data_IF_945191911248
#
_entry.id   IF_945191911248
#
_cell.length_a   1.000
_cell.length_b   1.000
_cell.length_c   1.000
_cell.angle_alpha   90.00
_cell.angle_beta   90.00
_cell.angle_gamma   90.00
#
_symmetry.space_group_name_H-M   'P 1'
#
loop_
_entity.id
_entity.type
_entity.pdbx_description
1 polymer ?
#
# COMPACT_ATOMS: atom_id res chain seq x y z
N UNK A 1 -28.11 -16.32 44.32
CA UNK A 1 -27.15 -17.05 42.98
C UNK A 1 -26.66 -16.04 42.49
N UNK A 2 -25.09 -16.06 42.26
CA UNK A 2 -24.79 -15.46 41.32
C UNK A 2 -24.83 -15.93 40.06
N UNK A 3 -25.17 -15.26 38.74
CA UNK A 3 -25.14 -15.57 37.69
C UNK A 3 -24.03 -16.41 36.97
N UNK A 4 -24.15 -17.29 36.69
CA UNK A 4 -22.95 -18.48 35.30
C UNK A 4 -22.65 -17.56 33.97
N UNK A 5 -21.30 -16.67 34.13
CA UNK A 5 -21.13 -16.12 32.75
C UNK A 5 -21.54 -16.83 31.68
N UNK A 6 -22.08 -16.35 30.49
CA UNK A 6 -22.91 -16.92 29.11
C UNK A 6 -21.51 -16.73 28.44
N UNK A 7 -20.61 -16.12 28.32
CA UNK A 7 -19.86 -15.32 27.12
C UNK A 7 -18.36 -16.36 28.06
N UNK A 8 -17.85 -17.28 27.45
CA UNK A 8 -16.21 -17.57 27.83
C UNK A 8 -15.31 -16.61 27.20
N UNK A 9 -15.36 -16.62 26.25
CA UNK A 9 -14.30 -15.78 25.61
C UNK A 9 -14.94 -14.15 24.74
N UNK A 10 -13.77 -13.54 24.75
CA UNK A 10 -13.90 -11.82 24.24
C UNK A 10 -14.67 -12.06 22.61
N UNK A 11 -15.37 -11.45 22.84
CA UNK A 11 -16.76 -11.25 21.03
C UNK A 11 -16.43 -10.18 20.49
N UNK A 12 -16.14 -10.12 19.32
CA UNK A 12 -16.63 -8.41 18.60
C UNK A 12 -17.70 -8.43 17.61
N UNK A 13 -18.50 -7.70 17.99
CA UNK A 13 -19.71 -7.25 17.07
C UNK A 13 -19.18 -6.13 16.20
N UNK A 14 -19.39 -6.11 14.81
CA UNK A 14 -19.22 -5.02 13.99
C UNK A 14 -20.53 -4.68 13.44
N UNK A 15 -20.88 -3.40 13.04
CA UNK A 15 -22.39 -3.10 12.55
C UNK A 15 -22.30 -1.90 11.83
N UNK A 16 -22.99 -1.46 10.67
CA UNK A 16 -23.19 -0.27 10.07
C UNK A 16 -25.02 0.20 11.05
N UNK A 17 -24.84 1.56 11.34
CA UNK A 17 -26.01 1.83 12.40
C UNK A 17 -25.95 3.10 12.10
N UNK A 18 -27.10 4.12 11.97
CA UNK A 18 -27.23 5.04 11.57
C UNK A 18 -26.03 6.13 11.24
N UNK A 19 -25.84 5.44 10.17
CA UNK A 19 -24.17 6.26 8.96
C UNK A 19 -23.10 5.80 10.24
N UNK A 20 -22.83 5.33 11.22
CA UNK A 20 -21.93 4.78 12.16
C UNK A 20 -21.48 3.63 11.73
N UNK A 21 -20.12 3.44 12.04
CA UNK A 21 -19.10 2.11 12.08
C UNK A 21 -18.94 1.88 13.54
N UNK A 22 -19.37 1.01 13.87
CA UNK A 22 -19.60 0.05 15.25
C UNK A 22 -18.52 -0.92 15.27
N UNK A 23 -17.60 -1.07 16.13
CA UNK A 23 -16.84 -2.22 17.14
C UNK A 23 -17.98 -2.33 18.34
N UNK A 24 -18.29 -3.41 18.67
CA UNK A 24 -18.41 -3.60 20.57
C UNK A 24 -17.97 -4.75 20.46
N UNK A 25 -17.29 -4.61 21.38
CA UNK A 25 -16.64 -6.00 22.23
C UNK A 25 -17.60 -6.53 23.48
N UNK A 26 -17.97 -7.19 23.67
CA UNK A 26 -18.66 -8.25 24.85
C UNK A 26 -17.49 -8.89 25.06
N UNK A 27 -17.21 -8.68 26.49
CA UNK A 27 -16.04 -9.57 27.43
C UNK A 27 -17.06 -10.33 28.55
N UNK A 28 -15.99 -11.72 28.39
CA UNK A 28 -16.25 -12.75 28.98
C UNK A 28 -16.41 -11.93 30.70
N UNK A 29 -17.25 -12.84 31.84
CA UNK A 29 -17.04 -12.55 33.18
C UNK A 29 -15.87 -12.53 33.25
N UNK A 30 -15.18 -11.53 33.79
CA UNK A 30 -13.95 -11.18 34.34
C UNK A 30 -13.34 -11.56 35.28
N UNK A 31 -14.68 -12.34 36.29
CA UNK A 31 -14.57 -12.91 37.47
C UNK A 31 -15.19 -14.43 37.89
N UNK A 32 -15.45 -14.72 36.12
CA UNK A 32 -16.24 -16.39 36.28
C UNK A 32 -14.39 -17.07 37.24
N UNK A 33 -15.00 -17.67 38.13
CA UNK A 33 -14.24 -18.53 38.89
C UNK A 33 -13.54 -19.62 38.66
N UNK A 34 -13.80 -20.06 37.23
CA UNK A 34 -13.36 -21.03 36.45
C UNK A 34 -11.85 -20.79 36.00
N UNK A 35 -11.76 -19.18 35.53
CA UNK A 35 -10.42 -19.35 34.99
C UNK A 35 -8.82 -18.91 35.81
N UNK A 36 -7.97 -19.26 35.21
CA UNK A 36 -6.43 -18.40 35.72
C UNK A 36 -6.48 -17.15 35.60
N UNK A 37 -5.47 -16.81 36.26
CA UNK A 37 -4.96 -14.99 36.16
C UNK A 37 -4.68 -14.77 35.00
N UNK A 38 -3.35 -16.03 33.93
CA UNK A 38 -3.13 -15.54 32.77
C UNK A 38 -4.00 -15.63 32.04
N UNK A 39 -4.82 -16.49 31.62
CA UNK A 39 -6.54 -16.27 30.78
C UNK A 39 -7.22 -15.15 30.95
N UNK A 40 -7.32 -14.38 32.11
CA UNK A 40 -8.03 -13.23 32.56
C UNK A 40 -7.11 -11.74 32.17
N UNK A 41 -5.44 -11.58 32.11
CA UNK A 41 -4.76 -10.87 31.91
C UNK A 41 -4.92 -11.06 30.04
N UNK A 42 -4.83 -12.33 29.78
CA UNK A 42 -4.61 -12.52 27.71
C UNK A 42 -5.70 -12.35 27.46
N UNK A 43 -7.28 -12.01 28.04
CA UNK A 43 -8.49 -11.50 27.82
C UNK A 43 -8.07 -10.11 27.91
N UNK A 44 -8.01 -9.08 28.77
CA UNK A 44 -7.69 -8.32 29.35
C UNK A 44 -6.35 -7.28 27.70
N UNK A 45 -6.00 -7.61 27.97
CA UNK A 45 -5.02 -6.95 26.36
C UNK A 45 -5.77 -7.58 25.21
N UNK A 46 -5.98 -8.64 24.81
CA UNK A 46 -6.78 -8.88 23.09
C UNK A 46 -7.56 -7.90 23.09
N UNK A 47 -8.26 -7.65 24.78
CA UNK A 47 -9.45 -6.55 24.36
C UNK A 47 -8.97 -4.69 24.30
N UNK A 48 -7.94 -4.76 24.87
CA UNK A 48 -7.12 -3.40 24.83
C UNK A 48 -6.74 -3.17 23.14
N UNK A 49 -6.28 -4.47 22.49
CA UNK A 49 -5.47 -4.08 21.07
C UNK A 49 -6.58 -4.54 20.00
N UNK A 50 -7.68 -5.10 20.43
CA UNK A 50 -8.92 -4.85 19.63
C UNK A 50 -9.55 -3.53 19.73
N UNK A 51 -9.47 -2.83 20.60
CA UNK A 51 -10.22 -1.77 20.93
C UNK A 51 -9.49 -0.57 21.09
N UNK A 52 -7.93 -0.49 21.09
CA UNK A 52 -7.02 0.36 20.55
C UNK A 52 -7.52 1.23 19.13
N UNK A 53 -7.34 2.97 19.30
CA UNK A 53 -6.06 3.51 20.54
C UNK A 53 -7.51 3.98 21.58
N UNK A 54 -8.78 3.52 22.05
CA UNK A 54 -9.15 3.67 23.50
C UNK A 54 -10.88 3.59 23.27
N UNK A 55 -11.72 3.69 23.96
CA UNK A 55 -13.09 3.19 24.17
C UNK A 55 -13.74 4.69 23.62
N UNK A 56 -15.12 4.67 23.10
CA UNK A 56 -15.75 6.08 23.06
C UNK A 56 -16.63 5.70 24.04
N UNK A 57 -16.98 4.85 24.77
CA UNK A 57 -18.33 4.64 25.32
C UNK A 57 -17.87 2.69 26.30
N UNK A 58 -18.03 3.16 27.48
CA UNK A 58 -18.26 1.57 28.37
C UNK A 58 -19.32 1.78 28.49
N UNK A 59 -19.86 0.37 28.65
CA UNK A 59 -21.33 -0.44 29.07
C UNK A 59 -21.23 -0.80 29.92
N UNK A 60 -21.79 -0.15 30.82
CA UNK A 60 -22.45 -1.40 32.74
C UNK A 60 -23.72 -1.57 32.23
N UNK A 61 -23.45 -3.22 31.85
CA UNK A 61 -24.99 -4.10 32.12
C UNK A 61 -25.43 -4.20 33.05
N UNK A 62 -26.47 -3.66 33.86
CA UNK A 62 -27.31 -4.25 35.07
C UNK A 62 -28.86 -4.88 35.09
N UNK A 63 -28.85 -5.40 35.68
CA UNK A 63 -30.72 -5.87 35.88
C UNK A 63 -31.22 -5.33 36.66
N UNK A 64 -32.18 -4.96 36.50
CA UNK A 64 -32.68 -4.15 37.45
C UNK A 64 -33.62 -4.78 38.74
N UNK A 65 -33.47 -4.33 39.55
CA UNK A 65 -33.60 -4.94 40.61
C UNK A 65 -32.45 -5.95 41.54
N UNK A 66 -31.37 -5.93 40.61
CA UNK A 66 -30.14 -6.63 41.25
C UNK A 66 -29.06 -6.55 40.66
N UNK A 67 -28.09 -5.75 41.81
CA UNK A 67 -26.72 -5.42 41.56
C UNK A 67 -25.77 -6.28 42.51
N UNK A 68 -25.77 -7.13 41.94
CA UNK A 68 -24.46 -8.56 42.30
C UNK A 68 -23.57 -7.77 42.97
N UNK A 69 -22.31 -8.81 43.58
CA UNK A 69 -21.34 -8.67 44.05
C UNK A 69 -20.30 -8.78 42.78
N UNK A 70 -20.73 -9.57 42.05
CA UNK A 70 -19.79 -9.55 40.78
C UNK A 70 -19.59 -8.22 39.64
N UNK A 71 -21.09 -7.51 39.85
CA UNK A 71 -21.14 -6.40 39.23
C UNK A 71 -19.95 -5.21 39.99
N UNK A 72 -20.03 -4.96 41.58
CA UNK A 72 -19.19 -4.42 41.83
C UNK A 72 -17.37 -4.88 42.21
N UNK A 73 -17.27 -5.88 42.24
CA UNK A 73 -15.68 -6.53 41.95
C UNK A 73 -15.45 -5.62 40.65
N UNK A 74 -16.13 -6.18 39.40
CA UNK A 74 -15.90 -5.56 38.16
C UNK A 74 -15.87 -3.73 38.31
N UNK A 75 -16.65 -3.24 38.69
CA UNK A 75 -16.69 -1.93 38.94
C UNK A 75 -15.15 -1.60 39.76
N UNK A 76 -14.90 -1.86 41.18
CA UNK A 76 -13.60 -1.76 41.51
C UNK A 76 -12.37 -1.88 40.89
N UNK A 77 -12.69 -3.49 39.96
CA UNK A 77 -11.29 -3.42 39.33
C UNK A 77 -11.17 -2.13 38.36
N UNK A 78 -12.01 -1.82 37.42
CA UNK A 78 -11.71 -1.31 36.32
C UNK A 78 -11.41 0.38 36.65
N UNK A 79 -12.18 0.56 37.88
CA UNK A 79 -12.06 2.23 38.53
C UNK A 79 -10.03 2.05 39.20
N UNK A 80 -10.43 0.97 39.70
CA UNK A 80 -8.90 1.16 40.27
C UNK A 80 -7.34 0.89 39.47
N UNK A 81 -7.79 0.39 38.31
CA UNK A 81 -6.75 -0.38 37.36
C UNK A 81 -6.99 0.58 36.25
N UNK A 82 -7.89 0.68 35.63
CA UNK A 82 -8.17 1.51 34.61
C UNK A 82 -8.29 3.32 34.89
N UNK A 83 -8.43 3.25 36.04
CA UNK A 83 -8.49 4.66 36.38
C UNK A 83 -9.70 5.36 36.58
N UNK A 84 -9.95 6.10 37.55
CA UNK A 84 -11.50 6.90 37.95
C UNK A 84 -11.59 8.06 36.58
N UNK A 85 -10.88 8.26 35.36
CA UNK A 85 -11.18 8.59 34.41
C UNK A 85 -12.00 8.04 33.72
N UNK A 86 -12.16 6.62 33.20
CA UNK A 86 -13.02 5.53 32.72
C UNK A 86 -14.41 6.17 33.26
N UNK A 87 -14.80 6.26 34.58
CA UNK A 87 -16.04 6.79 34.47
C UNK A 87 -16.93 7.51 33.98
N UNK A 88 -16.02 8.69 33.10
CA UNK A 88 -16.27 9.82 32.11
C UNK A 88 -16.99 9.52 31.11
N UNK A 89 -16.37 7.91 30.55
CA UNK A 89 -16.75 7.54 29.45
C UNK A 89 -17.89 5.62 29.55
N UNK A 90 -18.18 5.90 30.85
CA UNK A 90 -19.25 5.09 31.56
C UNK A 90 -20.59 5.22 31.12
N UNK A 91 -21.80 4.74 30.34
CA UNK A 91 -22.91 4.50 30.36
C UNK A 91 -23.29 3.28 31.20
N UNK A 92 -24.52 3.48 31.94
CA UNK A 92 -25.51 2.61 32.32
C UNK A 92 -26.45 1.81 31.96
N UNK A 93 -26.25 0.54 31.45
CA UNK A 93 -27.35 0.31 30.50
C UNK A 93 -28.65 -0.69 31.89
N UNK A 94 -29.24 -0.61 32.28
CA UNK A 94 -30.24 -0.98 33.12
C UNK A 94 -31.37 -2.31 32.04
N UNK A 95 -31.19 -3.49 31.95
CA UNK A 95 -32.04 -4.44 31.46
C UNK A 95 -33.20 -5.02 32.32
N UNK A 96 -34.13 -5.17 31.74
CA UNK A 96 -35.38 -5.61 32.17
C UNK A 96 -36.19 -4.22 31.82
N UNK A 97 -36.32 -3.71 31.07
CA UNK A 97 -37.18 -2.48 31.20
C UNK A 97 -38.46 -2.97 30.89
N UNK A 98 -38.75 -4.00 30.51
CA UNK A 98 -40.11 -5.11 30.44
C UNK A 98 -41.15 -4.89 32.18
N UNK A 99 -39.95 -5.40 32.83
CA UNK A 99 -40.57 -5.28 34.27
C UNK A 99 -40.63 -3.95 35.03
N UNK A 100 -40.12 -2.81 34.85
CA UNK A 100 -40.49 -1.24 35.17
C UNK A 100 -41.87 -0.79 34.49
N UNK A 101 -42.12 -1.65 33.29
CA UNK A 101 -43.32 -1.19 32.34
C UNK A 101 -44.65 -1.51 32.89
N UNK A 102 -44.64 -2.87 33.77
CA UNK A 102 -45.62 -3.53 34.02
C UNK A 102 -46.18 -3.19 35.24
N UNK A 103 -45.31 -1.78 36.27
CA UNK A 103 -45.10 -1.44 37.08
C UNK A 103 -45.62 -0.47 37.25
N UNK A 104 -45.54 0.36 36.03
CA UNK A 104 -45.86 1.67 35.81
C UNK A 104 -45.51 2.51 36.18
N UNK A 105 -43.85 2.00 35.82
CA UNK A 105 -42.60 2.82 36.87
C UNK A 105 -41.30 3.40 35.97
N UNK A 106 -40.76 4.44 35.99
CA UNK A 106 -39.73 5.12 34.60
C UNK A 106 -38.57 4.73 35.37
N UNK A 107 -37.57 4.37 34.23
CA UNK A 107 -35.84 4.22 35.05
C UNK A 107 -35.93 5.38 35.84
N UNK A 108 -36.36 7.11 35.53
CA UNK A 108 -35.87 7.71 36.31
C UNK A 108 -36.23 7.74 37.38
N UNK A 109 -37.48 7.18 37.95
CA UNK A 109 -38.27 6.94 39.26
C UNK A 109 -37.47 5.59 40.13
N UNK A 110 -37.34 4.79 39.14
CA UNK A 110 -36.06 3.66 39.31
C UNK A 110 -34.76 3.78 40.59
N UNK A 111 -34.26 4.85 39.24
CA UNK A 111 -33.08 5.66 39.66
C UNK A 111 -32.85 6.21 40.92
N UNK A 112 -34.12 7.03 41.22
CA UNK A 112 -34.32 7.60 42.55
C UNK A 112 -34.91 7.05 43.42
N UNK A 113 -35.57 5.71 43.34
CA UNK A 113 -35.54 4.95 44.63
C UNK A 113 -34.35 4.05 44.59
N UNK A 114 -32.85 4.31 44.37
CA UNK A 114 -31.94 3.61 45.10
C UNK A 114 -30.98 4.20 46.05
N UNK A 115 -31.13 3.31 46.80
CA UNK A 115 -30.47 3.91 48.24
C UNK A 115 -29.49 4.36 47.91
N UNK A 116 -29.25 5.72 48.17
CA UNK A 116 -28.06 7.05 47.97
C UNK A 116 -26.72 6.76 48.46
N UNK A 117 -26.41 5.24 49.29
CA UNK A 117 -24.73 5.21 49.87
C UNK A 117 -25.18 3.47 48.81
N UNK A 118 -25.55 3.27 47.61
CA UNK A 118 -25.25 2.44 47.41
C UNK A 118 -24.22 2.67 45.92
N UNK A 119 -23.31 1.52 45.61
CA UNK A 119 -22.24 1.68 44.82
C UNK A 119 -22.73 2.26 43.74
N UNK A 120 -24.20 1.52 42.95
CA UNK A 120 -24.71 1.69 41.60
C UNK A 120 -24.81 3.03 42.07
N UNK A 121 -25.63 3.80 42.69
CA UNK A 121 -26.29 4.92 42.80
C UNK A 121 -24.97 6.03 42.59
N UNK A 122 -24.12 5.64 43.46
CA UNK A 122 -22.65 6.40 43.11
C UNK A 122 -21.76 6.53 42.12
N UNK A 123 -22.00 5.24 41.66
CA UNK A 123 -21.50 5.36 39.94
C UNK A 123 -22.28 6.12 38.87
N UNK A 124 -23.93 6.00 39.09
CA UNK A 124 -24.34 7.00 38.26
C UNK A 124 -24.00 8.36 37.96
N UNK A 125 -24.37 9.10 39.47
CA UNK A 125 -23.97 9.95 40.11
C UNK A 125 -22.39 10.44 39.17
N UNK A 126 -21.46 9.37 39.26
CA UNK A 126 -20.05 10.08 39.30
C UNK A 126 -20.18 10.32 37.68
N UNK A 127 -21.13 8.94 36.86
CA UNK A 127 -21.00 9.16 35.29
C UNK A 127 -21.97 10.35 34.75
N UNK A 128 -22.02 11.35 35.62
CA UNK A 128 -23.18 12.24 35.32
C UNK A 128 -24.87 11.84 35.11
N UNK A 129 -25.37 10.98 35.45
CA UNK A 129 -26.25 11.09 35.32
C UNK A 129 -26.63 10.10 33.72
N UNK A 130 -26.02 8.82 33.52
CA UNK A 130 -25.45 8.71 32.24
C UNK A 130 -26.15 6.77 32.01
N UNK A 131 -27.63 7.46 31.86
CA UNK A 131 -28.16 5.75 32.13
C UNK A 131 -29.29 5.26 30.99
N UNK A 132 -29.43 4.22 30.33
CA UNK A 132 -30.79 4.10 29.90
C UNK A 132 -31.27 2.32 30.55
N UNK A 133 -32.76 2.49 30.24
CA UNK A 133 -33.55 0.69 30.22
C UNK A 133 -32.95 0.33 28.54
N UNK A 134 -33.32 -1.04 29.04
CA UNK A 134 -33.15 -1.79 27.46
C UNK A 134 -34.26 -3.26 28.28
N UNK A 135 -35.51 -2.88 27.09
CA UNK A 135 -36.15 -4.91 26.98
C UNK A 135 -35.46 -5.09 25.80
N UNK A 136 -34.59 -6.67 26.43
CA UNK A 136 -34.20 -7.24 25.23
C UNK A 136 -35.25 -8.32 24.71
N UNK A 137 -36.22 -8.33 24.72
CA UNK A 137 -37.24 -8.71 23.93
C UNK A 137 -38.18 -8.13 23.34
N UNK A 138 -37.75 -6.91 23.31
CA UNK A 138 -38.31 -5.87 21.96
C UNK A 138 -37.78 -6.22 20.72
N UNK A 139 -38.81 -6.11 20.01
CA UNK A 139 -38.70 -6.16 18.26
C UNK A 139 -39.12 -4.94 17.36
N UNK A 140 -38.73 -4.81 16.57
CA UNK A 140 -38.87 -3.35 15.37
C UNK A 140 -38.86 -2.43 15.56
N UNK A 141 -39.60 -1.60 15.65
CA UNK A 141 -39.65 -0.49 16.26
C UNK A 141 -39.05 0.30 17.46
N UNK A 142 -39.77 -0.50 18.30
CA UNK A 142 -39.42 -0.61 19.94
C UNK A 142 -37.88 -0.71 20.27
N UNK A 143 -37.13 -1.79 19.79
CA UNK A 143 -36.07 -1.80 19.17
C UNK A 143 -34.92 -1.17 18.87
N UNK A 144 -35.15 -0.58 17.90
CA UNK A 144 -34.94 0.43 17.24
C UNK A 144 -35.08 1.93 17.96
N UNK A 145 -36.19 2.47 18.60
CA UNK A 145 -36.00 3.53 19.18
C UNK A 145 -35.58 3.59 20.62
N UNK A 146 -34.94 2.36 21.44
CA UNK A 146 -34.08 1.95 22.49
C UNK A 146 -32.53 2.09 22.09
N UNK A 147 -32.27 1.84 20.74
CA UNK A 147 -31.31 1.67 20.26
C UNK A 147 -30.57 3.24 19.95
N UNK A 148 -31.18 3.56 19.38
CA UNK A 148 -31.30 5.58 19.25
C UNK A 148 -30.67 5.85 19.92
N UNK A 149 -31.91 5.55 21.63
CA UNK A 149 -31.97 6.67 22.60
C UNK A 149 -30.43 6.45 23.36
N UNK A 150 -29.81 4.98 23.64
CA UNK A 150 -28.36 4.70 24.06
C UNK A 150 -27.55 5.69 22.85
N UNK A 151 -27.43 5.67 21.54
CA UNK A 151 -26.74 6.18 20.48
C UNK A 151 -26.73 7.84 20.74
N UNK A 152 -27.63 8.23 21.32
CA UNK A 152 -28.29 9.78 21.66
C UNK A 152 -26.86 9.98 22.74
N UNK A 153 -27.11 9.40 24.00
CA UNK A 153 -26.49 8.91 25.22
C UNK A 153 -24.98 9.21 24.85
N UNK A 154 -24.46 8.46 24.17
CA UNK A 154 -23.33 8.28 23.55
C UNK A 154 -22.21 8.81 22.64
N UNK A 155 -22.95 9.37 21.70
CA UNK A 155 -23.01 10.76 20.83
C UNK A 155 -22.71 12.37 22.15
N UNK A 156 -23.64 12.14 23.29
CA UNK A 156 -23.64 13.25 23.93
C UNK A 156 -22.39 12.97 25.07
N UNK A 157 -22.09 11.93 25.33
CA UNK A 157 -21.12 11.99 26.28
C UNK A 157 -19.45 12.02 25.58
N UNK A 158 -19.46 11.44 24.02
CA UNK A 158 -18.18 11.46 23.25
C UNK A 158 -18.13 13.06 23.38
N UNK A 159 -19.12 13.94 23.14
CA UNK A 159 -19.02 15.61 22.47
C UNK A 159 -19.14 16.01 24.00
N UNK A 160 -19.39 15.57 25.47
CA UNK A 160 -19.26 16.26 26.52
C UNK A 160 -17.90 15.80 26.83
N UNK A 161 -17.28 15.02 26.27
CA UNK A 161 -15.16 14.51 26.57
C UNK A 161 -14.76 14.91 25.75
N UNK A 162 -15.30 16.32 25.07
CA UNK A 162 -14.48 16.80 23.40
C UNK A 162 -13.77 16.15 22.19
N UNK A 163 -15.40 14.99 22.20
CA UNK A 163 -14.88 14.71 20.95
C UNK A 163 -13.62 13.44 21.35
N UNK A 164 -13.06 13.46 21.76
CA UNK A 164 -12.52 11.97 22.54
C UNK A 164 -12.40 10.71 23.09
N UNK A 165 -11.73 9.80 22.98
CA UNK A 165 -12.13 8.12 24.10
C UNK A 165 -11.25 8.13 25.21
N UNK A 166 -11.72 7.40 25.86
CA UNK A 166 -11.19 7.27 26.88
C UNK A 166 -9.91 6.38 26.45
N UNK A 167 -8.39 6.78 26.96
CA UNK A 167 -6.79 6.03 26.64
C UNK A 167 -6.82 5.88 28.12
N UNK A 168 -5.37 5.24 28.58
CA UNK A 168 -4.53 4.91 29.49
C UNK A 168 -3.16 4.38 28.84
N UNK A 169 -2.23 4.23 30.08
CA UNK A 169 -0.82 4.00 29.47
C UNK A 169 -0.74 2.40 28.62
N UNK A 170 -1.85 1.55 29.19
CA UNK A 170 -2.03 0.22 28.35
C UNK A 170 -2.53 0.48 26.56
N UNK A 171 -3.46 1.34 26.75
CA UNK A 171 -3.92 1.78 25.58
C UNK A 171 -3.00 2.40 24.76
N UNK A 172 -2.22 3.16 25.11
CA UNK A 172 -0.81 4.27 24.46
C UNK A 172 0.04 3.24 23.69
N UNK A 173 0.61 2.14 24.69
CA UNK A 173 1.47 0.98 24.44
C UNK A 173 0.82 -0.08 23.09
N UNK A 174 0.04 -0.49 23.14
CA UNK A 174 -0.74 -1.67 22.69
C UNK A 174 -1.25 -0.47 21.03
N UNK A 175 -1.27 1.23 21.28
CA UNK A 175 -1.20 1.63 19.98
C UNK A 175 0.05 1.68 19.58
N UNK A 176 1.11 1.86 19.94
CA UNK A 176 2.68 1.39 19.59
C UNK A 176 2.52 0.64 18.79
N UNK A 177 2.43 -0.87 20.04
CA UNK A 177 2.64 -1.80 19.29
C UNK A 177 1.91 -1.40 17.92
N UNK A 178 0.48 -1.29 17.60
CA UNK A 178 -0.39 -1.70 16.72
C UNK A 178 0.48 -0.89 15.35
N UNK A 179 0.53 0.38 15.89
CA UNK A 179 1.18 1.45 14.56
C UNK A 179 2.88 0.56 14.23
N UNK A 180 3.14 0.31 14.52
CA UNK A 180 4.41 -0.70 14.47
C UNK A 180 3.91 -1.36 13.86
N UNK A 181 3.33 -2.47 13.40
CA UNK A 181 2.30 -3.85 12.80
C UNK A 181 2.09 -2.57 11.46
N UNK A 182 1.11 -1.89 12.03
CA UNK A 182 0.65 -1.28 10.62
C UNK A 182 1.23 -0.21 9.58
N UNK A 183 2.89 0.06 9.99
CA UNK A 183 3.91 0.39 9.79
C UNK A 183 4.90 -0.65 8.93
N UNK A 184 5.36 -1.76 9.43
CA UNK A 184 5.62 -3.02 8.78
C UNK A 184 5.02 -3.22 7.71
N UNK A 185 3.68 -3.50 7.63
CA UNK A 185 2.40 -3.38 6.05
C UNK A 185 2.59 -2.78 5.27
N UNK A 186 3.02 -1.65 5.34
CA UNK A 186 3.02 -0.31 4.40
C UNK A 186 3.87 -0.97 4.01
N UNK A 187 5.68 -0.83 4.71
CA UNK A 187 7.02 -1.24 4.55
C UNK A 187 6.82 -1.68 3.30
N UNK A 188 6.25 -3.61 3.80
CA UNK A 188 6.21 -4.55 2.98
C UNK A 188 5.18 -4.37 1.73
N UNK A 189 4.27 -4.03 1.11
CA UNK A 189 3.54 -3.10 0.35
C UNK A 189 4.56 -2.37 -0.46
N UNK A 190 4.58 -1.25 -0.07
CA UNK A 190 5.62 -0.58 -0.65
C UNK A 190 6.81 -0.45 -1.47
N UNK A 191 7.67 -1.79 -0.66
CA UNK A 191 8.65 -2.69 -0.93
C UNK A 191 8.52 -3.69 -2.61
N UNK A 192 6.99 -4.31 -2.01
CA UNK A 192 6.49 -5.06 -3.15
C UNK A 192 6.18 -4.16 -4.50
N UNK A 193 5.29 -3.32 -4.17
CA UNK A 193 5.30 -2.54 -5.43
C UNK A 193 6.35 -1.47 -6.59
N UNK A 194 7.80 -1.50 -5.56
CA UNK A 194 8.84 -1.37 -5.82
C UNK A 194 9.29 -1.80 -6.51
N UNK A 195 9.39 -3.52 -6.67
CA UNK A 195 9.88 -4.64 -6.61
C UNK A 195 9.17 -4.97 -8.08
N UNK A 196 8.02 -4.49 -8.44
CA UNK A 196 6.84 -4.90 -9.03
C UNK A 196 7.23 -3.70 -10.47
N UNK A 197 7.28 -2.53 -10.04
CA UNK A 197 7.93 -1.47 -10.75
C UNK A 197 9.02 -2.37 -11.62
N UNK A 198 10.18 -2.53 -10.53
CA UNK A 198 11.21 -2.89 -11.13
C UNK A 198 11.47 -3.76 -12.36
N UNK A 199 10.75 -4.92 -11.85
CA UNK A 199 10.54 -6.14 -13.23
C UNK A 199 9.94 -5.97 -14.02
N UNK A 200 9.36 -4.47 -14.28
CA UNK A 200 8.69 -3.83 -15.66
C UNK A 200 9.94 -2.78 -16.42
N UNK A 201 10.71 -1.99 -15.29
CA UNK A 201 11.60 -1.39 -15.91
C UNK A 201 12.87 -2.06 -16.36
N UNK A 202 13.15 -3.52 -15.46
CA UNK A 202 14.76 -3.70 -15.80
C UNK A 202 14.94 -4.54 -16.96
N UNK A 203 13.87 -5.44 -17.44
CA UNK A 203 14.13 -5.79 -19.64
C UNK A 203 13.96 -4.22 -20.12
N UNK A 204 13.55 -3.15 -20.26
CA UNK A 204 13.26 -2.83 -20.80
C UNK A 204 14.83 -1.64 -20.91
N UNK A 205 15.24 -1.20 -19.62
CA UNK A 205 16.85 -0.65 -19.52
C UNK A 205 17.55 -1.47 -20.21
N UNK A 206 17.92 -2.87 -19.82
CA UNK A 206 18.69 -3.49 -20.58
C UNK A 206 18.81 -3.66 -21.97
N UNK A 207 17.13 -3.70 -22.88
CA UNK A 207 17.22 -3.22 -24.12
C UNK A 207 17.47 -2.58 -24.83
N UNK A 208 17.23 -0.85 -24.32
CA UNK A 208 17.93 0.28 -24.23
C UNK A 208 19.60 0.25 -24.41
N UNK A 209 20.11 -0.60 -23.47
CA UNK A 209 21.20 -0.47 -23.10
C UNK A 209 21.95 -1.03 -24.36
N UNK A 210 21.53 -2.32 -24.48
CA UNK A 210 21.88 -3.37 -26.07
C UNK A 210 22.00 -2.37 -26.92
N UNK A 211 20.64 -1.62 -27.17
CA UNK A 211 20.58 -1.37 -28.93
C UNK A 211 21.34 0.01 -28.28
N UNK A 212 21.84 0.84 -27.33
CA UNK A 212 22.90 1.65 -27.28
C UNK A 212 24.27 1.28 -27.83
N UNK A 213 24.22 0.05 -27.25
CA UNK A 213 26.04 -0.62 -27.57
C UNK A 213 25.71 -0.88 -28.90
N UNK A 214 24.92 -1.21 -29.58
CA UNK A 214 25.09 -1.38 -30.81
C UNK A 214 24.99 -0.77 -31.84
N UNK A 215 24.48 0.57 -31.34
CA UNK A 215 24.31 1.59 -32.65
C UNK A 215 26.30 2.20 -32.68
N UNK A 216 26.36 2.55 -30.86
CA UNK A 216 28.14 2.55 -31.05
C UNK A 216 28.65 2.16 -31.80
N UNK A 217 28.77 0.74 -32.39
CA UNK A 217 29.57 -0.34 -32.96
C UNK A 217 29.26 0.23 -34.32
N UNK A 218 28.03 0.19 -34.78
CA UNK A 218 27.88 0.66 -36.09
C UNK A 218 28.31 1.78 -36.72
N UNK A 219 28.33 2.40 -35.93
CA UNK A 219 28.72 4.10 -35.77
C UNK A 219 29.90 4.08 -35.90
N UNK A 220 31.12 3.11 -35.22
CA UNK A 220 32.61 3.09 -35.40
C UNK A 220 32.66 2.28 -36.65
N UNK A 221 32.16 1.47 -37.28
CA UNK A 221 32.22 0.31 -38.34
C UNK A 221 31.88 1.37 -39.53
N UNK A 222 31.16 2.21 -39.51
CA UNK A 222 30.69 3.06 -40.49
C UNK A 222 32.20 4.26 -40.55
N UNK A 223 32.53 4.60 -39.67
CA UNK A 223 33.18 5.50 -39.99
C UNK A 223 34.52 5.10 -40.06
N UNK A 224 34.61 3.52 -40.12
CA UNK A 224 36.20 2.98 -40.51
C UNK A 224 35.85 2.87 -42.01
N UNK A 225 34.90 2.60 -42.63
CA UNK A 225 34.74 2.20 -43.70
C UNK A 225 34.74 3.30 -44.75
N UNK A 226 34.22 4.56 -43.96
CA UNK A 226 34.44 6.08 -44.95
C UNK A 226 35.63 6.42 -45.00
N UNK A 227 36.71 6.29 -43.81
CA UNK A 227 38.31 6.63 -44.23
C UNK A 227 38.80 5.52 -45.12
N UNK A 228 38.29 4.43 -45.21
CA UNK A 228 38.92 3.56 -46.16
C UNK A 228 38.27 3.09 -47.37
N UNK A 229 36.87 3.84 -48.00
CA UNK A 229 36.55 4.77 -49.29
C UNK A 229 37.34 6.06 -49.58
N UNK A 230 37.70 6.98 -48.48
CA UNK A 230 37.94 8.16 -48.92
C UNK A 230 39.22 7.95 -49.78
N UNK A 231 40.14 6.86 -48.94
CA UNK A 231 41.60 6.35 -49.68
C UNK A 231 41.40 5.72 -50.83
N UNK A 232 40.81 5.20 -50.99
CA UNK A 232 40.73 4.32 -52.30
C UNK A 232 40.28 5.62 -53.37
N UNK A 233 39.18 6.21 -53.52
CA UNK A 233 39.14 7.44 -54.19
C UNK A 233 40.02 8.25 -54.26
N UNK A 234 41.43 8.59 -53.65
CA UNK A 234 42.12 9.32 -53.62
C UNK A 234 43.36 8.49 -54.54
N UNK A 235 43.18 7.28 -54.15
CA UNK A 235 44.22 6.62 -55.35
C UNK A 235 43.68 6.48 -56.55
N UNK A 236 42.45 6.10 -56.84
CA UNK A 236 41.90 6.24 -57.90
C UNK A 236 41.97 7.46 -58.81
N UNK A 237 41.73 8.44 -58.33
CA UNK A 237 41.85 9.50 -58.80
C UNK A 237 43.74 10.23 -58.98
N UNK A 238 44.54 9.80 -58.52
CA UNK A 238 45.83 9.78 -59.00
C UNK A 238 45.90 8.61 -59.83
N UNK A 239 45.66 7.55 -59.89
CA UNK A 239 45.64 6.58 -61.31
C UNK A 239 45.19 7.01 -62.16
N UNK A 240 43.92 8.20 -62.07
CA UNK A 240 43.38 8.65 -63.37
C UNK A 240 44.50 9.92 -64.08
N UNK A 241 44.79 10.32 -63.27
CA UNK A 241 45.75 11.57 -63.84
C UNK A 241 46.83 11.32 -64.30
N UNK A 242 47.34 9.69 -63.76
CA UNK A 242 49.21 9.22 -64.14
C UNK A 242 48.60 8.63 -65.61
N UNK A 243 47.37 8.05 -65.82
CA UNK A 243 46.66 7.50 -67.16
C UNK A 243 46.70 8.88 -68.20
N UNK A 244 46.16 10.03 -67.86
CA UNK A 244 46.10 11.08 -68.67
C UNK A 244 47.36 11.65 -68.45
N UNK A 245 48.29 11.57 -67.95
CA UNK A 245 49.43 12.11 -68.10
C UNK A 245 50.63 11.06 -69.39
N UNK A 246 50.12 10.01 -69.29
CA UNK A 246 50.67 8.72 -70.03
C UNK A 246 50.29 9.28 -71.65
N UNK A 247 48.97 9.07 -71.70
CA UNK A 247 48.21 9.47 -73.05
C UNK A 247 48.51 10.78 -73.64
N UNK A 248 48.73 12.16 -72.84
CA UNK A 248 49.49 13.45 -73.04
C UNK A 248 50.94 13.46 -73.58
N UNK A 249 51.66 12.10 -73.47
CA UNK A 249 53.33 11.62 -73.79
C UNK A 249 53.01 11.27 -75.12
N UNK A 250 52.34 10.30 -75.13
CA UNK A 250 52.38 9.48 -76.17
C UNK A 250 51.64 10.53 -77.25
N UNK A 251 50.67 11.10 -76.87
CA UNK A 251 50.52 12.22 -78.22
C UNK A 251 51.55 13.07 -78.26
N UNK A 252 52.48 13.85 -77.12
CA UNK A 252 53.42 14.27 -77.80
C UNK A 252 54.50 13.60 -78.68
N UNK A 253 55.02 12.92 -78.60
CA UNK A 253 55.30 11.76 -79.37
C UNK A 253 54.61 11.08 -80.29
N UNK A 254 53.63 11.04 -80.81
CA UNK A 254 53.47 10.98 -82.05
C UNK A 254 53.00 11.85 -82.66
N UNK A 255 53.06 13.48 -82.08
CA UNK A 255 53.23 14.70 -82.92
C UNK A 255 54.28 14.83 -83.50
N UNK A 256 55.64 14.56 -82.97
CA UNK A 256 56.57 14.33 -83.71
C UNK A 256 56.68 13.61 -85.13
N UNK A 257 56.11 12.76 -85.66
CA UNK A 257 56.19 11.77 -86.73
C UNK A 257 55.18 11.93 -87.65
N UNK A 258 55.32 13.21 -88.42
CA UNK A 258 54.27 13.84 -89.37
C UNK A 258 54.14 12.94 -91.18
N UNK A 259 55.14 11.77 -91.52
CA UNK A 259 55.27 11.06 -92.37
C UNK A 259 55.09 9.71 -92.40
N UNK A 260 54.43 9.23 -91.00
CA UNK A 260 53.60 8.01 -91.78
C UNK A 260 51.75 7.89 -91.59
N UNK A 261 51.85 8.86 -92.27
CA UNK A 261 50.19 9.13 -91.99
C UNK A 261 48.54 8.36 -92.70
N UNK A 262 49.03 7.46 -93.57
CA UNK A 262 48.01 6.71 -94.27
C UNK A 262 47.75 5.93 -93.45
N UNK A 263 48.85 4.86 -92.60
CA UNK A 263 47.90 3.23 -92.11
C UNK A 263 47.90 3.15 -90.40
N UNK A 264 48.28 4.08 -89.76
CA UNK A 264 47.85 4.20 -88.71
C UNK A 264 46.79 5.01 -88.31
N UNK A 265 46.12 5.37 -89.08
CA UNK A 265 44.87 6.23 -88.89
C UNK A 265 43.45 5.41 -88.33
N UNK A 266 43.18 4.34 -89.03
CA UNK A 266 42.43 2.91 -88.54
C UNK A 266 42.79 2.54 -87.02
N UNK A 267 43.74 2.52 -86.99
CA UNK A 267 44.57 2.03 -85.79
C UNK A 267 44.05 3.07 -84.11
N UNK A 268 44.56 4.12 -84.68
CA UNK A 268 44.19 5.74 -84.04
C UNK A 268 42.47 5.60 -83.44
N UNK A 269 41.62 5.21 -84.55
CA UNK A 269 40.50 5.51 -84.35
C UNK A 269 40.22 3.99 -83.43
N UNK A 270 40.87 2.94 -83.77
CA UNK A 270 40.16 1.87 -82.91
C UNK A 270 40.77 2.13 -81.41
N UNK A 271 42.03 2.82 -81.23
CA UNK A 271 42.53 3.14 -79.75
C UNK A 271 41.89 4.01 -78.87
N UNK A 272 41.19 4.91 -79.72
CA UNK A 272 40.60 6.16 -79.13
C UNK A 272 38.87 5.61 -78.86
N UNK A 273 38.31 5.03 -79.90
CA UNK A 273 37.47 4.03 -79.38
C UNK A 273 36.70 3.66 -78.30
N UNK A 274 38.26 2.70 -77.92
CA UNK A 274 38.48 1.53 -76.81
C UNK A 274 38.77 2.22 -75.83
N UNK A 275 39.92 3.42 -76.22
CA UNK A 275 39.84 4.50 -74.82
C UNK A 275 38.44 5.65 -74.41
N UNK A 276 37.57 5.50 -75.45
CA UNK A 276 36.39 5.87 -75.41
C UNK A 276 35.51 5.38 -73.98
N UNK A 277 35.59 4.09 -74.44
CA UNK A 277 34.51 2.79 -74.54
C UNK A 277 34.15 2.54 -72.95
N UNK A 278 36.26 2.84 -72.49
CA UNK A 278 36.59 2.44 -70.77
C UNK A 278 36.06 3.34 -69.98
N UNK A 279 36.15 4.63 -70.45
CA UNK A 279 35.85 5.81 -69.81
C UNK A 279 35.09 5.94 -69.58
N UNK A 280 33.75 5.60 -70.76
CA UNK A 280 31.83 5.57 -70.18
C UNK A 280 31.51 4.29 -69.63
N UNK A 281 32.14 3.37 -69.90
CA UNK A 281 31.93 1.89 -69.01
C UNK A 281 32.24 2.10 -67.06
N UNK A 282 33.23 3.43 -67.09
CA UNK A 282 33.65 3.52 -65.81
C UNK A 282 33.24 4.89 -65.07
N UNK A 283 32.72 5.78 -65.98
CA UNK A 283 31.36 6.89 -65.40
C UNK A 283 30.19 5.97 -65.09
N UNK A 284 29.61 5.24 -65.58
CA UNK A 284 28.30 4.21 -65.91
C UNK A 284 28.48 3.86 -64.47
N UNK A 285 29.44 2.98 -64.04
CA UNK A 285 30.10 1.96 -62.92
C UNK A 285 30.00 2.75 -61.85
N UNK A 286 30.44 4.13 -61.78
CA UNK A 286 30.53 5.30 -61.13
C UNK A 286 29.17 6.01 -60.62
N UNK A 287 28.46 5.96 -61.64
CA UNK A 287 27.40 6.86 -61.12
C UNK A 287 26.17 5.64 -60.47
N UNK A 288 26.56 4.31 -61.14
CA UNK A 288 25.24 3.02 -60.63
C UNK A 288 25.81 3.23 -59.14
N UNK A 289 27.10 2.53 -58.79
CA UNK A 289 27.42 2.65 -57.09
C UNK A 289 27.44 3.85 -56.53
N UNK A 290 27.24 5.31 -57.21
CA UNK A 290 27.02 6.46 -56.03
C UNK A 290 25.36 6.02 -56.13
N UNK A 291 23.94 6.01 -57.32
CA UNK A 291 22.71 5.58 -56.75
C UNK A 291 22.42 4.43 -55.41
N UNK A 292 23.20 3.55 -55.80
CA UNK A 292 23.29 2.56 -55.02
C UNK A 292 23.92 2.89 -53.40
N UNK A 293 24.97 3.56 -53.36
CA UNK A 293 25.00 4.25 -51.95
C UNK A 293 24.31 5.51 -51.47
N UNK A 294 23.31 6.05 -52.52
CA UNK A 294 22.28 6.79 -52.07
C UNK A 294 21.37 6.19 -51.28
N UNK A 295 20.47 5.20 -52.06
CA UNK A 295 19.36 4.11 -51.82
C UNK A 295 19.66 3.45 -50.78
N UNK A 296 20.60 3.13 -50.36
CA UNK A 296 21.29 2.21 -48.88
C UNK A 296 21.16 3.45 -48.00
N UNK A 297 21.53 4.42 -47.90
CA UNK A 297 21.23 6.09 -47.09
C UNK A 297 20.15 6.20 -46.65
N UNK A 298 19.17 6.03 -48.01
CA UNK A 298 17.49 6.77 -47.68
C UNK A 298 16.92 5.15 -46.64
N UNK A 299 17.13 4.27 -47.60
CA UNK A 299 16.62 3.15 -46.44
C UNK A 299 17.43 2.95 -45.63
N UNK A 300 18.74 2.95 -44.80
CA UNK A 300 19.34 3.52 -43.42
C UNK A 300 17.95 4.64 -42.71
N UNK A 301 18.25 5.62 -43.03
CA UNK A 301 17.60 6.73 -42.43
C UNK A 301 16.25 6.26 -42.27
N UNK A 302 15.11 5.78 -43.18
CA UNK A 302 13.74 5.13 -42.93
C UNK A 302 13.67 4.06 -42.28
N UNK A 303 14.61 3.59 -41.70
CA UNK A 303 14.56 2.43 -41.06
C UNK A 303 14.50 2.85 -39.81
N UNK A 304 15.98 3.74 -39.60
CA UNK A 304 16.19 4.61 -38.19
C UNK A 304 14.93 5.54 -37.87
N UNK A 305 13.85 6.12 -38.73
CA UNK A 305 12.85 6.46 -38.12
C UNK A 305 12.00 5.80 -37.89
N UNK A 306 11.26 4.24 -38.08
CA UNK A 306 10.51 3.52 -37.93
C UNK A 306 11.09 2.96 -36.66
N UNK A 307 12.21 2.55 -36.33
CA UNK A 307 12.61 1.99 -35.18
C UNK A 307 12.40 3.19 -33.85
N UNK A 308 12.54 4.59 -34.25
CA UNK A 308 12.78 5.02 -33.07
C UNK A 308 10.96 5.47 -32.72
N UNK A 309 10.36 5.57 -33.85
CA UNK A 309 8.30 5.02 -33.84
C UNK A 309 8.23 3.83 -32.94
N UNK A 310 8.97 2.84 -33.46
CA UNK A 310 8.71 1.74 -32.04
C UNK A 310 8.84 1.88 -30.81
N UNK A 311 9.87 2.37 -30.56
CA UNK A 311 11.30 2.84 -29.21
C UNK A 311 9.81 3.40 -28.47
N UNK A 312 9.29 4.72 -29.09
CA UNK A 312 8.68 5.38 -28.51
C UNK A 312 7.01 4.41 -28.26
N UNK A 313 6.63 3.91 -29.07
CA UNK A 313 5.50 3.22 -28.98
C UNK A 313 5.76 2.06 -27.31
N UNK A 314 6.85 1.55 -27.57
CA UNK A 314 7.23 0.86 -26.31
C UNK A 314 6.86 1.49 -25.26
N UNK A 315 7.61 2.92 -25.22
CA UNK A 315 7.95 3.59 -24.31
C UNK A 315 6.61 4.07 -23.41
N UNK A 316 5.50 4.18 -24.41
CA UNK A 316 4.56 4.66 -24.13
C UNK A 316 3.58 3.70 -23.77
N UNK A 317 3.50 1.83 -23.91
CA UNK A 317 3.00 1.02 -23.32
C UNK A 317 3.73 1.18 -22.20
N UNK A 318 4.94 0.95 -21.51
CA UNK A 318 5.95 0.75 -19.99
C UNK A 318 4.82 1.54 -19.88
N UNK A 319 4.88 3.12 -19.83
CA UNK A 319 4.80 4.29 -19.08
C UNK A 319 2.86 3.53 -18.31
N UNK A 320 2.77 3.35 -19.10
CA UNK A 320 0.97 3.16 -18.88
C UNK A 320 1.14 1.67 -17.52
N UNK A 321 1.66 1.10 -18.08
CA UNK A 321 1.59 -0.42 -17.31
C UNK A 321 2.42 0.17 -15.80
N UNK A 322 3.41 0.61 -15.65
CA UNK A 322 3.80 1.23 -14.82
C UNK A 322 2.73 1.94 -13.85
N UNK A 323 2.02 3.07 -14.52
CA UNK A 323 0.77 3.74 -13.86
C UNK A 323 -0.30 3.14 -13.46
N UNK A 324 -0.57 2.22 -14.34
CA UNK A 324 -1.63 1.06 -13.95
C UNK A 324 -0.98 -0.09 -12.76
N UNK A 325 0.15 -0.43 -12.77
CA UNK A 325 0.69 -0.91 -11.31
C UNK A 325 0.70 -0.36 -9.67
N UNK A 326 1.06 1.26 -10.42
CA UNK A 326 1.28 2.00 -9.15
C UNK A 326 -0.05 2.26 -8.52
N UNK A 327 -1.23 2.06 -9.50
CA UNK A 327 -2.39 2.74 -9.06
C UNK A 327 -3.32 1.30 -8.62
N UNK A 328 -3.41 0.67 -8.98
CA UNK A 328 -3.35 -1.05 -8.31
C UNK A 328 -2.91 -0.95 -6.48
N UNK A 329 -1.58 -0.74 -6.18
CA UNK A 329 -0.98 -0.65 -5.07
C UNK A 329 -1.50 0.17 -4.59
N UNK A 330 -1.72 1.78 -4.87
CA UNK A 330 -2.35 2.89 -3.80
C UNK A 330 -3.88 2.89 -3.84
N UNK A 331 -4.34 1.59 -4.78
CA UNK A 331 -5.84 1.20 -4.19
C UNK A 331 -5.81 0.49 -3.25
N UNK A 332 -5.07 -0.74 -3.04
CA UNK A 332 -4.72 -1.53 -2.50
C UNK A 332 -4.36 -1.00 -0.65
N UNK A 333 -3.51 -0.10 -0.77
CA UNK A 333 -2.89 0.55 0.21
C UNK A 333 -4.11 1.32 0.72
N UNK A 334 -5.20 1.86 0.04
CA UNK A 334 -6.63 2.53 0.22
C UNK A 334 -7.73 1.89 0.96
N UNK A 335 -7.87 0.54 0.38
CA UNK A 335 -8.77 -0.26 0.37
C UNK A 335 -8.35 -1.16 1.86
N UNK A 336 -7.35 -1.44 1.61
CA UNK A 336 -6.56 -2.46 2.87
C UNK A 336 -6.61 -1.35 4.40
N UNK A 337 -8.10 -1.81 4.96
CA UNK A 337 -7.88 -0.90 6.43
C UNK A 337 -6.59 -1.88 6.59
N UNK A 338 -5.53 -1.52 7.04
CA UNK A 338 -4.68 -1.97 7.89
C UNK A 338 -4.46 -2.35 8.84
N UNK A 339 -5.42 -0.97 9.71
CA UNK A 339 -5.61 -1.36 10.90
C UNK A 339 -6.99 -2.04 11.64
N UNK A 340 -7.53 -2.50 10.42
CA UNK A 340 -8.88 -3.74 10.96
C UNK A 340 -8.19 -4.77 10.49
N UNK A 341 -7.21 -5.16 9.63
CA UNK A 341 -6.26 -6.17 9.27
C UNK A 341 -5.46 -7.00 10.75
N UNK A 342 -5.16 -5.75 11.32
CA UNK A 342 -4.38 -5.69 12.22
C UNK A 342 -5.41 -6.31 13.66
N UNK A 343 -6.58 -5.85 13.62
CA UNK A 343 -7.17 -6.19 14.84
C UNK A 343 -8.10 -7.16 14.45
N UNK A 344 -8.24 -7.70 13.15
CA UNK A 344 -8.17 -9.11 13.07
C UNK A 344 -7.52 -10.27 13.61
N UNK A 345 -5.88 -9.50 13.14
CA UNK A 345 -5.37 -10.67 13.70
C UNK A 345 -5.07 -10.88 15.40
N UNK A 346 -5.79 -9.81 15.59
CA UNK A 346 -5.68 -9.79 17.31
C UNK A 346 -6.65 -10.52 18.17
N UNK A 347 -8.00 -10.41 17.11
CA UNK A 347 -8.88 -11.41 17.33
C UNK A 347 -8.79 -12.86 16.83
N UNK A 348 -8.57 -13.11 16.34
CA UNK A 348 -7.65 -14.32 15.62
C UNK A 348 -6.60 -14.73 16.60
N UNK A 349 -6.04 -14.53 17.83
CA UNK A 349 -5.08 -14.64 18.60
C UNK A 349 -3.47 -14.78 17.70
N UNK A 350 -3.34 -14.22 16.30
CA UNK A 350 -2.10 -14.32 16.05
C UNK A 350 -0.73 -14.74 16.45
N UNK A 351 0.11 -15.35 16.06
CA UNK A 351 1.54 -14.86 16.79
C UNK A 351 2.16 -13.96 16.26
N UNK A 352 2.73 -13.04 16.76
CA UNK A 352 3.00 -11.80 16.54
C UNK A 352 3.00 -10.58 17.07
N UNK A 353 1.47 -10.36 16.98
CA UNK A 353 0.48 -9.03 17.37
C UNK A 353 0.50 -8.76 18.08
N UNK A 354 -0.12 -10.13 18.82
CA UNK A 354 -0.40 -10.51 20.18
C UNK A 354 0.63 -10.51 20.65
N UNK A 355 1.34 -10.85 21.06
CA UNK A 355 3.06 -11.23 21.80
C UNK A 355 3.51 -9.71 22.04
N UNK A 356 3.21 -9.09 21.10
CA UNK A 356 3.88 -7.58 20.97
C UNK A 356 3.12 -6.92 21.80
N UNK A 357 1.88 -6.74 21.30
CA UNK A 357 0.80 -6.12 22.90
C UNK A 357 1.37 -6.57 24.45
N UNK A 358 0.70 -7.79 24.09
CA UNK A 358 1.28 -8.42 25.90
C UNK A 358 2.35 -7.93 26.10
N UNK A 359 3.48 -8.40 25.31
CA UNK A 359 4.81 -7.15 25.88
C UNK A 359 4.94 -5.76 27.13
N UNK A 360 4.60 -5.65 25.11
CA UNK A 360 4.04 -3.94 25.15
C UNK A 360 3.72 -3.25 26.62
N UNK A 361 2.46 -3.93 27.10
CA UNK A 361 1.22 -3.49 27.63
C UNK A 361 2.18 -4.31 29.63
N UNK A 362 2.67 -5.23 29.36
CA UNK A 362 3.37 -5.71 30.81
C UNK A 362 3.97 -5.39 31.46
N UNK A 363 4.98 -4.00 30.89
CA UNK A 363 5.92 -3.11 31.07
C UNK A 363 4.82 -2.35 31.79
N UNK A 364 4.00 -1.65 31.51
CA UNK A 364 3.40 -0.76 32.54
C UNK A 364 3.05 -1.18 33.73
N UNK A 365 3.92 0.00 34.71
CA UNK A 365 4.27 -0.43 36.58
C UNK A 365 2.56 -0.89 36.58
N UNK A 366 1.50 -0.20 36.29
CA UNK A 366 0.03 -0.78 37.13
C UNK A 366 -0.38 -2.34 36.87
N UNK A 367 0.25 -2.87 35.78
CA UNK A 367 0.35 -4.20 35.76
C UNK A 367 0.46 -5.28 36.90
N UNK A 368 1.49 -4.86 37.33
CA UNK A 368 2.58 -5.67 38.62
C UNK A 368 1.21 -5.75 39.56
N UNK A 369 0.43 -4.41 39.93
CA UNK A 369 -0.40 -4.96 40.92
C UNK A 369 -1.73 -5.62 40.37
N UNK A 370 -2.10 -5.13 39.01
CA UNK A 370 -3.58 -5.93 38.97
C UNK A 370 -3.27 -7.30 38.76
N UNK A 371 -2.00 -7.96 38.25
CA UNK A 371 -1.60 -9.44 38.16
C UNK A 371 -1.75 -9.88 39.68
N UNK A 372 -0.88 -9.12 40.82
CA UNK A 372 -1.03 -9.40 41.93
C UNK A 372 -2.50 -9.29 43.05
N UNK A 373 -3.54 -8.65 42.44
CA UNK A 373 -4.79 -8.55 42.99
C UNK A 373 -5.45 -9.19 42.83
N UNK A 374 -5.46 -9.39 41.04
CA UNK A 374 -6.56 -10.32 40.75
C UNK A 374 -5.65 -11.82 41.43
N UNK A 375 -4.31 -11.89 41.85
CA UNK A 375 -3.95 -13.23 42.02
C UNK A 375 -4.28 -13.45 43.31
N UNK A 376 -4.85 -12.24 44.42
CA UNK A 376 -4.82 -12.54 45.74
C UNK A 376 -6.09 -12.48 46.03
N UNK A 377 -6.96 -11.72 45.22
CA UNK A 377 -8.84 -11.70 45.38
C UNK A 377 -8.94 -13.51 45.35
N UNK A 378 -8.55 -14.01 44.25
CA UNK A 378 -8.25 -15.83 44.07
C UNK A 378 -7.82 -16.23 45.01
N UNK A 379 -7.07 -15.87 46.02
CA UNK A 379 -6.35 -16.56 47.50
C UNK A 379 -7.66 -16.31 48.38
N UNK A 380 -8.77 -15.54 48.38
CA UNK A 380 -9.59 -15.52 49.38
C UNK A 380 -10.57 -16.31 48.91
N UNK A 381 -11.07 -16.60 48.60
CA UNK A 381 -12.11 -18.17 47.94
C UNK A 381 -11.31 -19.17 47.51
#
# INVERSE_FOLDING_TARGET
>A
MSGKSVTKKSQIGRADRFGKKLLLVDTPGIFDTGKTNDEVITEIVKCIGITSPGLHAIILVVHIGRFTEEEKKTVDLFLNHLGQQLIQFLVVVFTRKDDLDRENTTIDEYVDSLEPSSLLAEIIQKSRCRYVAFDNTAVGQQNDDQVKRLFSVIENLIRENGGTFYTNDMYREAEMAMRRRMDEERRRLEEEKRQAIERIEAPFRAKIENERRERESLSHDLALTKMQTASLTHDKSRMEEELEMTKRRSEREAAERENERRRMEEERRRDQEINERRMREIREESQRREDERRREYDQRQRQMEDDRRRDKEEMKKQRKEIERVKAEYDKRMRDQNIREAARDDVEKEKPGILATIIEAVSEVPVIGPVVKVIGKLFKLF
#
